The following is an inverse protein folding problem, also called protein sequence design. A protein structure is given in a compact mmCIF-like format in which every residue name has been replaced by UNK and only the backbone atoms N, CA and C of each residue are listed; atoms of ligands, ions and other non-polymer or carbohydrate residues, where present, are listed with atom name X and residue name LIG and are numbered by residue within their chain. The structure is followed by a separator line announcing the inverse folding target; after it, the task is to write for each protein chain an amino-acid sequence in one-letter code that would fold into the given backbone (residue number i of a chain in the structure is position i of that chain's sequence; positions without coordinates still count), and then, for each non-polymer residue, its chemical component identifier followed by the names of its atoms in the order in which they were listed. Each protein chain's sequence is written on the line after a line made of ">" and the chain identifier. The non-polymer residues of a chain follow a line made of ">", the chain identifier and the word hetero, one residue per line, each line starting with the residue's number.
data_IF_956406521641
#
_entry.id   IF_956406521641
#
_cell.length_a   1.000
_cell.length_b   1.000
_cell.length_c   1.000
_cell.angle_alpha   90.00
_cell.angle_beta   90.00
_cell.angle_gamma   90.00
#
_symmetry.space_group_name_H-M   'P 1'
#
loop_
_entity.id
_entity.type
_entity.pdbx_description
1 polymer ?
#
# COMPACT_ATOMS: atom_id res chain seq x y z
N UNK A 1 38.71 -9.35 33.12
CA UNK A 1 38.04 -8.10 32.63
C UNK A 1 37.49 -8.19 31.33
N UNK A 2 37.34 -8.58 30.54
CA UNK A 2 36.68 -9.32 29.27
C UNK A 2 35.38 -7.83 29.25
N UNK A 3 35.39 -7.55 28.17
CA UNK A 3 34.15 -6.75 27.70
C UNK A 3 33.64 -7.27 25.94
N UNK A 4 32.79 -8.35 26.15
CA UNK A 4 32.34 -8.64 24.91
C UNK A 4 31.80 -7.73 24.42
N UNK A 5 32.15 -6.99 23.02
CA UNK A 5 31.37 -6.40 22.21
C UNK A 5 30.53 -7.22 21.22
N UNK A 6 29.46 -7.37 21.41
CA UNK A 6 28.70 -8.18 20.18
C UNK A 6 27.90 -6.71 19.60
N UNK A 7 28.84 -7.54 18.26
CA UNK A 7 28.37 -6.15 16.92
C UNK A 7 27.19 -6.80 16.16
N UNK A 8 26.11 -6.75 16.48
CA UNK A 8 25.12 -6.43 15.08
C UNK A 8 25.35 -6.03 14.32
N UNK A 9 25.94 -7.17 12.91
CA UNK A 9 25.91 -6.93 11.98
C UNK A 9 24.82 -7.41 10.77
N UNK A 10 23.76 -6.51 10.63
CA UNK A 10 23.13 -6.64 9.46
C UNK A 10 23.15 -6.97 8.38
N UNK A 11 23.61 -8.22 7.51
CA UNK A 11 23.50 -8.93 6.56
C UNK A 11 22.97 -8.33 5.64
N UNK A 12 23.56 -7.56 4.54
CA UNK A 12 22.74 -7.15 3.26
C UNK A 12 23.35 -8.51 2.69
N UNK A 13 22.03 -9.03 2.02
CA UNK A 13 22.04 -10.52 1.44
C UNK A 13 22.28 -10.03 -0.02
N UNK A 14 22.95 -9.66 -1.06
CA UNK A 14 23.65 -9.53 -2.16
C UNK A 14 22.79 -11.12 -2.66
N UNK A 15 22.27 -11.30 -3.31
CA UNK A 15 21.34 -11.84 -4.94
C UNK A 15 22.59 -11.90 -5.89
N UNK A 16 23.78 -12.52 -5.39
CA UNK A 16 24.69 -12.66 -6.36
C UNK A 16 24.07 -13.67 -7.66
N UNK A 17 23.37 -13.17 -8.84
CA UNK A 17 23.37 -14.56 -9.83
C UNK A 17 24.73 -15.30 -10.50
N UNK A 18 24.71 -15.98 -9.73
CA UNK A 18 25.89 -17.51 -10.17
C UNK A 18 25.78 -17.66 -11.71
N UNK A 19 26.38 -17.25 -12.35
CA UNK A 19 26.52 -17.42 -13.87
C UNK A 19 27.05 -18.72 -13.87
N UNK A 20 26.83 -20.34 -13.74
CA UNK A 20 27.79 -21.11 -14.06
C UNK A 20 28.12 -21.21 -15.90
N UNK A 21 28.83 -21.01 -15.77
CA UNK A 21 29.38 -21.02 -17.38
C UNK A 21 29.89 -22.63 -17.82
N UNK A 22 28.72 -23.01 -18.76
CA UNK A 22 29.47 -24.58 -19.14
C UNK A 22 30.20 -24.30 -20.12
N UNK A 23 31.28 -24.96 -20.50
CA UNK A 23 31.98 -25.12 -21.50
C UNK A 23 31.24 -25.45 -23.06
N UNK A 24 31.44 -24.76 -24.25
CA UNK A 24 30.68 -25.13 -25.21
C UNK A 24 30.35 -26.09 -26.28
N UNK A 25 29.74 -26.98 -25.85
CA UNK A 25 29.84 -28.56 -26.38
C UNK A 25 29.58 -28.32 -28.00
N UNK A 26 30.62 -28.62 -28.68
CA UNK A 26 30.82 -28.16 -30.62
C UNK A 26 28.96 -28.59 -30.71
N UNK A 27 28.65 -27.21 -31.66
CA UNK A 27 27.90 -27.23 -32.99
C UNK A 27 27.60 -27.78 -34.12
N UNK A 28 27.97 -28.70 -34.41
CA UNK A 28 27.73 -29.11 -35.86
C UNK A 28 27.30 -28.15 -36.72
N UNK A 29 28.06 -27.84 -37.68
CA UNK A 29 27.90 -27.13 -38.64
C UNK A 29 26.54 -26.73 -38.91
N UNK A 30 25.87 -28.34 -39.54
CA UNK A 30 24.49 -27.83 -40.37
C UNK A 30 23.11 -27.04 -39.29
N UNK A 31 23.12 -26.95 -38.35
CA UNK A 31 22.52 -26.68 -36.92
C UNK A 31 22.72 -25.02 -36.92
N UNK A 32 23.72 -24.54 -37.20
CA UNK A 32 24.03 -23.02 -37.32
C UNK A 32 23.55 -22.35 -38.68
N UNK A 33 23.65 -23.56 -39.98
CA UNK A 33 23.13 -22.91 -41.11
C UNK A 33 21.46 -22.90 -41.18
N UNK A 34 20.97 -24.00 -40.43
CA UNK A 34 19.06 -24.19 -40.37
C UNK A 34 18.71 -22.39 -39.46
N UNK A 35 19.69 -22.24 -38.32
CA UNK A 35 19.23 -20.84 -37.58
C UNK A 35 19.31 -19.61 -38.38
N UNK A 36 20.56 -19.42 -39.30
CA UNK A 36 20.88 -18.75 -40.50
C UNK A 36 19.26 -18.36 -41.10
N UNK A 37 18.89 -19.50 -41.45
CA UNK A 37 18.18 -19.35 -43.03
C UNK A 37 16.56 -19.15 -42.33
N UNK A 38 16.75 -19.56 -40.92
CA UNK A 38 14.57 -19.18 -40.19
C UNK A 38 14.98 -17.59 -39.79
N UNK A 39 16.09 -17.10 -39.47
CA UNK A 39 16.30 -15.56 -39.07
C UNK A 39 16.27 -14.97 -40.21
N UNK A 40 16.67 -15.15 -41.53
CA UNK A 40 16.38 -14.69 -42.95
C UNK A 40 15.32 -14.28 -43.51
N UNK A 41 14.02 -15.67 -42.88
CA UNK A 41 13.12 -15.81 -42.99
C UNK A 41 11.62 -14.73 -42.78
N UNK A 42 12.48 -14.76 -41.38
CA UNK A 42 11.22 -13.70 -39.99
C UNK A 42 12.06 -12.33 -40.81
N UNK A 43 12.96 -12.35 -41.04
CA UNK A 43 13.54 -10.30 -41.58
C UNK A 43 12.63 -9.80 -42.63
N UNK A 44 11.93 -10.58 -43.41
CA UNK A 44 11.40 -10.74 -44.88
C UNK A 44 9.74 -10.40 -44.71
N UNK A 45 8.74 -10.74 -43.69
CA UNK A 45 7.73 -9.88 -43.53
C UNK A 45 7.79 -8.94 -42.56
N UNK A 46 7.13 -7.67 -43.74
CA UNK A 46 7.42 -6.40 -43.38
C UNK A 46 7.00 -6.08 -41.53
N UNK A 47 7.47 -5.69 -41.01
CA UNK A 47 7.47 -5.20 -39.54
C UNK A 47 6.20 -4.11 -39.48
N UNK A 48 5.12 -4.36 -38.90
CA UNK A 48 3.88 -3.25 -38.75
C UNK A 48 4.92 -1.90 -38.42
N UNK A 49 4.24 -1.04 -38.94
CA UNK A 49 4.78 0.27 -39.09
C UNK A 49 5.16 0.97 -37.42
N UNK A 50 6.26 1.14 -37.01
CA UNK A 50 6.33 1.50 -35.77
C UNK A 50 5.49 2.61 -35.42
N UNK A 51 4.55 2.34 -34.57
CA UNK A 51 3.84 3.37 -33.62
C UNK A 51 4.95 4.25 -33.74
N UNK A 52 4.96 5.11 -33.57
CA UNK A 52 6.01 6.69 -33.35
C UNK A 52 6.06 6.39 -32.08
N UNK A 53 7.20 6.22 -31.45
CA UNK A 53 7.94 6.61 -30.40
C UNK A 53 7.88 7.85 -29.89
N UNK A 54 6.57 8.05 -29.50
CA UNK A 54 7.03 9.84 -28.84
C UNK A 54 8.08 9.79 -28.25
N UNK A 55 8.86 10.45 -28.04
CA UNK A 55 10.14 10.89 -27.32
C UNK A 55 9.62 10.68 -26.04
N UNK A 56 10.46 10.12 -25.23
CA UNK A 56 10.12 9.54 -23.91
C UNK A 56 10.76 11.25 -23.29
N UNK A 57 10.00 12.32 -22.65
CA UNK A 57 10.32 13.24 -22.05
C UNK A 57 11.04 12.87 -20.67
N UNK A 58 12.67 12.90 -20.93
CA UNK A 58 13.52 12.05 -19.89
C UNK A 58 13.04 13.10 -18.32
N UNK A 59 12.66 12.33 -17.97
CA UNK A 59 12.48 12.87 -16.24
C UNK A 59 13.96 13.89 -16.26
N UNK A 60 13.86 15.22 -15.67
CA UNK A 60 14.81 16.37 -14.93
C UNK A 60 15.18 15.30 -13.89
N UNK A 61 16.69 14.85 -14.31
CA UNK A 61 17.78 14.59 -13.96
C UNK A 61 17.41 15.43 -11.44
N UNK A 62 17.50 14.67 -10.92
CA UNK A 62 18.09 15.71 -9.12
C UNK A 62 18.20 14.39 -8.41
N UNK A 63 18.99 14.79 -7.08
CA UNK A 63 19.88 14.06 -6.31
C UNK A 63 19.31 13.72 -5.50
N UNK A 64 20.09 12.75 -4.23
CA UNK A 64 19.24 12.64 -3.22
C UNK A 64 18.63 13.93 -2.21
N UNK A 65 19.71 15.03 -2.27
CA UNK A 65 19.57 16.07 -1.25
C UNK A 65 18.66 16.94 -1.73
N UNK A 66 18.18 16.85 -3.18
CA UNK A 66 17.38 17.55 -3.63
C UNK A 66 16.11 16.49 -3.47
N UNK A 67 15.99 15.66 -3.61
CA UNK A 67 14.66 14.63 -3.28
C UNK A 67 14.39 14.54 -1.48
N UNK A 68 15.64 15.33 -0.20
CA UNK A 68 15.20 14.95 0.77
C UNK A 68 14.53 15.95 1.07
N UNK A 69 14.66 17.70 0.26
CA UNK A 69 14.14 18.76 0.78
C UNK A 69 13.20 19.02 -0.33
N UNK A 70 12.14 17.91 -0.82
CA UNK A 70 11.67 18.16 -2.00
C UNK A 70 9.90 18.62 -1.44
N UNK A 71 9.46 18.99 -1.83
CA UNK A 71 7.87 19.41 -1.28
C UNK A 71 7.32 20.07 -2.37
N UNK A 72 5.90 19.83 -1.72
CA UNK A 72 4.49 19.81 -2.91
C UNK A 72 4.75 21.42 -2.88
N UNK A 73 4.49 22.31 -4.35
CA UNK A 73 4.45 23.57 -4.38
C UNK A 73 3.45 24.66 -3.94
N UNK A 74 3.23 25.43 -2.85
CA UNK A 74 2.30 26.10 -2.26
C UNK A 74 0.92 24.92 -1.10
N UNK A 75 1.59 24.06 -0.85
CA UNK A 75 1.23 23.56 -0.13
C UNK A 75 2.07 22.81 0.92
N UNK A 76 2.05 23.74 2.12
CA UNK A 76 3.07 23.45 3.57
C UNK A 76 2.58 22.05 4.25
N UNK A 77 3.67 21.20 4.61
CA UNK A 77 3.63 19.88 5.39
C UNK A 77 2.40 18.63 4.40
N UNK A 78 2.49 18.60 3.18
CA UNK A 78 1.72 18.24 2.54
C UNK A 78 1.93 16.88 2.52
N UNK A 79 3.52 16.61 2.60
CA UNK A 79 4.51 15.44 2.70
C UNK A 79 5.20 15.32 3.31
N UNK A 80 6.01 13.84 3.92
CA UNK A 80 6.71 13.84 5.21
C UNK A 80 6.91 13.15 4.81
N UNK A 81 8.53 12.63 5.29
CA UNK A 81 9.34 11.17 5.12
C UNK A 81 8.86 10.40 6.24
N UNK A 82 8.11 8.99 6.29
CA UNK A 82 7.51 8.26 7.04
C UNK A 82 8.48 7.95 8.52
N UNK A 83 10.07 7.65 8.16
CA UNK A 83 10.92 7.63 9.25
C UNK A 83 11.41 8.81 10.08
N UNK A 84 11.04 10.07 9.73
CA UNK A 84 11.08 11.00 10.12
C UNK A 84 10.14 11.70 11.35
N UNK A 85 10.70 11.44 12.35
CA UNK A 85 10.21 12.01 13.93
C UNK A 85 9.66 13.30 14.03
N UNK A 86 10.53 14.09 13.77
CA UNK A 86 10.63 15.96 13.57
C UNK A 86 9.25 16.13 12.41
N UNK A 87 9.91 15.87 11.27
CA UNK A 87 8.36 16.25 10.39
C UNK A 87 7.03 15.34 10.63
N UNK A 88 6.84 14.55 11.11
CA UNK A 88 5.93 13.84 11.89
C UNK A 88 5.16 14.39 12.77
N UNK A 89 6.46 14.84 13.85
CA UNK A 89 5.30 15.80 14.79
C UNK A 89 4.95 16.89 14.16
N UNK A 90 5.09 17.81 12.98
CA UNK A 90 4.53 18.75 12.73
C UNK A 90 3.15 18.33 12.23
N UNK A 91 2.54 17.21 12.10
CA UNK A 91 1.42 16.78 11.15
C UNK A 91 0.69 16.09 12.11
N UNK A 92 1.05 16.07 13.37
CA UNK A 92 0.27 15.74 14.57
C UNK A 92 -1.65 15.76 14.30
N UNK A 93 -1.92 15.04 14.90
CA UNK A 93 -4.14 16.05 15.55
C UNK A 93 -3.76 17.21 16.07
N UNK A 94 -4.53 17.76 16.48
CA UNK A 94 -4.92 18.82 17.47
C UNK A 94 -5.84 18.22 18.31
N UNK A 95 -6.67 17.43 17.74
CA UNK A 95 -7.38 16.59 19.06
C UNK A 95 -7.24 15.32 19.06
N UNK A 96 -7.86 14.98 20.70
CA UNK A 96 -7.68 13.79 20.71
C UNK A 96 -8.83 12.60 20.14
N UNK A 97 -8.47 11.63 20.11
CA UNK A 97 -9.33 10.40 20.06
C UNK A 97 -8.53 8.93 19.55
N UNK A 98 -9.12 7.98 19.08
CA UNK A 98 -9.24 6.81 18.67
C UNK A 98 -8.04 7.21 16.93
N UNK A 99 -7.39 6.46 16.84
CA UNK A 99 -6.31 5.98 16.06
C UNK A 99 -6.72 4.51 14.95
N UNK A 100 -6.92 5.00 13.77
CA UNK A 100 -7.30 4.31 12.78
C UNK A 100 -6.54 3.70 11.53
N UNK A 101 -5.38 2.78 11.30
CA UNK A 101 -4.71 2.55 10.59
C UNK A 101 -5.38 1.33 9.08
N UNK A 102 -4.96 1.18 8.38
CA UNK A 102 -5.97 0.41 7.39
C UNK A 102 -4.96 0.20 6.19
N UNK A 103 -4.66 -1.36 6.03
CA UNK A 103 -3.75 -1.86 5.40
C UNK A 103 -3.76 -2.05 3.91
N UNK A 104 -3.09 -2.55 3.18
CA UNK A 104 -3.15 -2.73 2.04
C UNK A 104 -3.93 -3.93 1.94
N UNK A 105 -4.35 -4.94 0.51
CA UNK A 105 -4.74 -6.13 0.78
C UNK A 105 -5.44 -6.42 -0.88
N UNK A 106 -5.58 -5.36 -1.82
CA UNK A 106 -6.01 -5.64 -2.89
C UNK A 106 -7.59 -6.04 -2.75
N UNK A 107 -8.05 -7.03 -3.09
CA UNK A 107 -9.49 -7.55 -3.25
C UNK A 107 -10.34 -7.59 -1.81
N UNK A 108 -9.19 -8.18 -0.83
CA UNK A 108 -9.48 -8.89 0.83
C UNK A 108 -9.67 -6.83 1.61
N UNK A 109 -9.64 -5.99 0.82
CA UNK A 109 -10.27 -4.56 1.42
C UNK A 109 -12.11 -4.40 1.53
N UNK A 110 -12.57 -5.21 1.04
CA UNK A 110 -13.81 -5.56 1.07
C UNK A 110 -14.12 -6.16 2.38
N UNK A 111 -13.33 -6.97 3.10
CA UNK A 111 -13.45 -7.00 4.81
C UNK A 111 -13.43 -5.92 5.20
N UNK A 112 -12.44 -4.87 5.41
CA UNK A 112 -12.38 -3.85 5.77
C UNK A 112 -13.63 -2.72 6.00
N UNK A 113 -13.76 -2.05 4.67
CA UNK A 113 -15.33 -1.88 4.29
C UNK A 113 -16.53 -2.18 5.19
N UNK A 114 -16.63 -3.89 4.79
CA UNK A 114 -17.80 -4.52 5.40
C UNK A 114 -17.55 -4.36 7.23
N UNK A 115 -16.28 -3.97 7.60
CA UNK A 115 -16.27 -3.97 9.27
C UNK A 115 -16.45 -2.64 9.32
N UNK A 116 -16.48 -1.51 8.62
CA UNK A 116 -16.90 -0.10 9.28
C UNK A 116 -17.82 0.17 9.23
N UNK A 117 -18.48 -0.67 8.03
CA UNK A 117 -20.25 -0.62 7.85
C UNK A 117 -20.83 -0.92 9.04
N UNK A 118 -20.64 -2.29 9.34
CA UNK A 118 -21.33 -3.29 10.11
C UNK A 118 -20.90 -2.72 11.51
N UNK A 119 -20.00 -1.60 12.09
CA UNK A 119 -19.32 -1.12 12.84
C UNK A 119 -20.51 0.09 13.41
N UNK A 120 -20.97 0.97 12.58
CA UNK A 120 -21.76 1.81 12.24
C UNK A 120 -23.48 1.53 12.49
N UNK A 121 -23.89 0.68 11.78
CA UNK A 121 -24.83 -0.12 12.08
C UNK A 121 -24.94 -0.98 14.06
N UNK A 122 -24.17 -0.70 14.17
CA UNK A 122 -23.86 -1.18 15.65
C UNK A 122 -24.33 0.12 16.27
N UNK A 123 -23.65 1.06 15.82
CA UNK A 123 -23.63 2.60 16.73
C UNK A 123 -22.75 2.84 17.89
N UNK A 124 -21.66 2.04 17.70
CA UNK A 124 -20.06 2.08 18.45
C UNK A 124 -19.15 2.32 17.46
N UNK A 125 -19.09 2.93 16.09
CA UNK A 125 -17.96 2.99 15.74
C UNK A 125 -17.67 4.60 16.04
N UNK A 126 -16.65 4.77 16.54
CA UNK A 126 -15.80 6.07 17.16
C UNK A 126 -15.36 7.29 15.94
N UNK A 127 -16.03 8.25 16.61
CA UNK A 127 -15.15 8.89 15.43
C UNK A 127 -13.43 9.15 15.58
N UNK A 128 -12.70 8.66 14.48
CA UNK A 128 -10.80 8.78 14.50
C UNK A 128 -10.51 10.25 14.45
N UNK A 129 -9.29 10.81 15.45
CA UNK A 129 -8.27 11.47 15.60
C UNK A 129 -7.67 11.70 14.15
N UNK A 130 -7.36 10.49 13.88
CA UNK A 130 -6.69 10.10 12.90
C UNK A 130 -7.03 8.92 11.75
N UNK A 131 -7.19 9.11 10.70
CA UNK A 131 -7.42 7.44 9.62
C UNK A 131 -6.06 7.77 8.66
N UNK A 132 -5.50 6.37 8.74
CA UNK A 132 -4.64 6.29 7.59
C UNK A 132 -4.50 4.82 7.00
N UNK A 133 -4.24 5.25 5.34
CA UNK A 133 -4.43 4.16 4.48
C UNK A 133 -3.10 3.92 3.71
N UNK A 134 -3.12 2.42 3.48
CA UNK A 134 -1.74 2.46 2.33
C UNK A 134 -2.89 1.75 1.38
N UNK A 135 -2.53 1.49 -0.03
CA UNK A 135 -3.18 0.82 -1.12
C UNK A 135 -4.74 0.65 -1.16
N UNK A 136 -5.29 -0.59 -1.12
CA UNK A 136 -6.50 -0.67 -1.03
C UNK A 136 -7.26 0.40 0.27
N UNK A 137 -6.58 -0.27 1.54
CA UNK A 137 -6.58 1.08 2.65
C UNK A 137 -6.78 2.64 2.63
N UNK A 138 -5.76 2.87 1.34
CA UNK A 138 -5.86 4.78 1.06
C UNK A 138 -7.06 4.60 0.08
N UNK A 139 -7.82 4.14 -0.51
CA UNK A 139 -9.15 4.13 -1.20
C UNK A 139 -10.53 4.02 0.15
N UNK A 140 -10.14 3.14 1.21
CA UNK A 140 -11.28 3.13 2.39
C UNK A 140 -11.05 4.57 2.96
N UNK A 141 -9.53 5.02 3.18
CA UNK A 141 -9.68 5.92 4.26
C UNK A 141 -10.23 6.98 4.40
N UNK A 142 -10.30 7.80 3.25
CA UNK A 142 -11.06 9.14 3.28
C UNK A 142 -12.55 8.67 3.64
N UNK A 143 -13.45 7.43 3.14
CA UNK A 143 -14.56 7.48 3.60
C UNK A 143 -14.76 7.10 5.31
N UNK A 144 -13.58 5.58 5.51
CA UNK A 144 -13.74 5.95 7.37
C UNK A 144 -13.22 7.03 7.69
N UNK A 145 -12.64 8.49 7.57
CA UNK A 145 -12.42 9.30 8.29
C UNK A 145 -13.86 10.06 7.92
N UNK A 146 -14.27 10.13 7.08
CA UNK A 146 -15.54 10.96 7.17
C UNK A 146 -17.23 10.05 7.77
N UNK A 147 -16.72 9.03 8.14
CA UNK A 147 -17.89 8.60 9.40
C UNK A 147 -18.67 7.43 8.15
N UNK A 148 -19.70 7.32 9.51
CA UNK A 148 -20.59 6.17 8.81
C UNK A 148 -21.69 6.90 7.68
N UNK A 149 -21.65 8.41 7.52
CA UNK A 149 -22.45 8.54 6.42
C UNK A 149 -22.30 8.13 5.02
N UNK A 150 -20.78 7.54 4.72
CA UNK A 150 -20.17 7.81 3.70
C UNK A 150 -20.14 5.78 3.40
N UNK A 151 -21.28 5.08 4.49
CA UNK A 151 -21.02 3.67 4.25
C UNK A 151 -21.82 3.24 3.42
N UNK A 152 -22.64 3.72 2.45
CA UNK A 152 -23.03 3.69 0.92
C UNK A 152 -21.96 3.58 0.30
N UNK A 153 -20.95 4.36 -0.16
CA UNK A 153 -20.15 4.87 -0.69
C UNK A 153 -18.82 3.54 -0.46
N UNK A 154 -19.07 2.71 0.57
CA UNK A 154 -18.05 2.04 1.19
C UNK A 154 -18.65 0.43 0.63
N UNK A 155 -20.00 0.50 0.50
CA UNK A 155 -20.28 -0.80 0.07
C UNK A 155 -20.32 -0.83 -1.50
N UNK A 156 -20.39 0.16 -2.30
CA UNK A 156 -20.45 0.81 -3.82
C UNK A 156 -19.46 0.30 -4.19
N UNK A 157 -18.21 0.59 -3.48
CA UNK A 157 -16.76 0.95 -4.17
C UNK A 157 -15.75 -0.72 -3.49
N UNK A 158 -16.73 -0.92 -2.55
CA UNK A 158 -15.47 -2.53 -2.14
C UNK A 158 -16.34 -3.82 -2.38
N UNK A 159 -17.49 -3.47 -2.61
CA UNK A 159 -18.73 -5.17 -3.02
C UNK A 159 -19.27 -4.96 -4.19
N UNK A 160 -19.05 -4.13 -4.79
CA UNK A 160 -20.18 -3.96 -6.08
C UNK A 160 -19.52 -3.96 -7.19
N UNK A 161 -17.77 -3.86 -6.98
CA UNK A 161 -16.76 -3.45 -8.11
C UNK A 161 -16.14 -5.02 -8.26
N UNK A 162 -15.41 -4.97 -9.81
CA UNK A 162 -14.58 -5.98 -10.33
C UNK A 162 -13.53 -5.63 -11.02
N UNK A 163 -12.87 -6.86 -11.44
CA UNK A 163 -11.56 -6.44 -11.90
C UNK A 163 -11.65 -5.37 -13.30
N UNK A 164 -12.67 -5.47 -13.50
CA UNK A 164 -12.93 -4.47 -14.87
C UNK A 164 -12.81 -3.08 -14.46
N UNK A 165 -13.16 -2.90 -13.36
CA UNK A 165 -13.07 -1.58 -12.90
C UNK A 165 -12.17 -1.07 -12.26
N UNK A 166 -10.71 -1.70 -12.55
CA UNK A 166 -9.48 -1.64 -11.57
C UNK A 166 -8.69 -2.02 -12.38
N UNK A 167 -8.28 -2.58 -13.48
CA UNK A 167 -7.01 -2.86 -14.71
C UNK A 167 -7.67 -3.30 -16.00
N UNK A 168 -7.18 -2.81 -16.96
CA UNK A 168 -7.47 -3.62 -18.16
C UNK A 168 -6.12 -4.23 -18.24
N UNK A 169 -6.53 -5.77 -19.48
CA UNK A 169 -5.61 -6.84 -19.72
C UNK A 169 -4.40 -6.23 -20.55
N UNK A 170 -4.07 -5.19 -20.53
CA UNK A 170 -3.37 -4.18 -21.64
C UNK A 170 -1.73 -4.13 -20.78
N UNK A 171 -0.79 -4.89 -21.04
CA UNK A 171 1.06 -4.33 -21.44
C UNK A 171 0.65 -3.00 -21.68
N UNK A 172 1.56 -2.01 -20.52
CA UNK A 172 2.40 -1.14 -20.91
C UNK A 172 3.74 -1.41 -20.92
N UNK A 173 4.23 -0.06 -20.98
CA UNK A 173 6.27 0.01 -21.26
C UNK A 173 6.70 -0.39 -19.66
N UNK A 174 6.14 -0.18 -18.42
CA UNK A 174 6.58 -0.38 -17.29
C UNK A 174 5.77 -1.39 -16.52
N UNK A 175 4.94 -2.06 -17.06
CA UNK A 175 4.00 -2.79 -16.09
C UNK A 175 2.90 -4.03 -16.67
N UNK A 176 2.22 -4.74 -16.19
CA UNK A 176 1.80 -5.59 -16.93
C UNK A 176 0.23 -5.60 -16.90
N UNK A 177 -0.35 -4.52 -17.12
CA UNK A 177 -1.77 -4.15 -16.74
C UNK A 177 -1.64 -2.83 -16.56
N UNK A 178 -2.80 -2.22 -17.42
CA UNK A 178 -3.17 -0.99 -17.16
C UNK A 178 -4.23 0.03 -16.07
N UNK A 179 -3.81 0.86 -15.29
CA UNK A 179 -4.83 0.82 -14.08
C UNK A 179 -5.70 2.33 -14.66
N UNK A 180 -5.94 2.56 -15.95
CA UNK A 180 -6.78 3.37 -16.70
C UNK A 180 -7.92 3.36 -16.12
N UNK A 181 -8.90 1.78 -15.87
CA UNK A 181 -10.16 1.98 -14.77
C UNK A 181 -9.96 2.56 -13.31
N UNK A 182 -8.73 1.83 -12.95
CA UNK A 182 -8.91 2.67 -11.33
C UNK A 182 -8.91 3.91 -11.37
N UNK A 183 -7.97 4.56 -12.23
CA UNK A 183 -7.93 6.29 -12.56
C UNK A 183 -9.35 6.55 -12.30
N UNK A 184 -10.28 6.21 -13.72
CA UNK A 184 -11.14 6.92 -13.83
C UNK A 184 -12.23 6.48 -12.52
N UNK A 185 -12.38 5.40 -12.00
CA UNK A 185 -12.97 5.18 -10.54
C UNK A 185 -12.25 6.55 -9.62
N UNK A 186 -11.44 6.37 -9.45
CA UNK A 186 -10.87 7.37 -7.91
C UNK A 186 -11.12 8.99 -8.78
N UNK A 187 -11.24 9.23 -9.81
CA UNK A 187 -11.65 10.62 -10.56
C UNK A 187 -13.03 11.14 -10.18
N UNK A 188 -13.73 9.68 -9.94
CA UNK A 188 -15.42 9.57 -10.42
C UNK A 188 -15.68 9.74 -8.78
N UNK A 189 -14.42 9.35 -7.75
CA UNK A 189 -15.66 8.95 -6.40
C UNK A 189 -14.58 10.36 -5.38
N UNK A 190 -13.44 11.05 -5.99
CA UNK A 190 -12.97 12.22 -5.28
C UNK A 190 -13.70 13.07 -5.70
N UNK A 191 -14.99 13.47 -5.48
CA UNK A 191 -15.79 15.01 -5.86
C UNK A 191 -15.32 16.23 -5.04
N UNK A 192 -15.53 17.11 -5.29
CA UNK A 192 -15.29 18.55 -4.82
C UNK A 192 -16.03 18.40 -3.22
N UNK A 193 -17.35 17.95 -3.15
CA UNK A 193 -18.03 18.23 -1.71
C UNK A 193 -16.64 16.78 -0.72
N UNK A 194 -16.18 15.44 -1.16
CA UNK A 194 -15.58 14.40 -0.62
C UNK A 194 -14.39 15.89 -0.19
N UNK A 195 -13.64 16.53 -0.90
CA UNK A 195 -12.37 16.98 -0.26
C UNK A 195 -12.62 18.25 0.42
N UNK A 196 -13.86 19.30 0.30
CA UNK A 196 -14.17 20.08 1.18
C UNK A 196 -14.55 19.46 2.42
N UNK A 197 -15.26 18.01 2.91
CA UNK A 197 -15.58 17.94 3.95
C UNK A 197 -14.32 17.27 4.72
N UNK A 198 -13.08 16.67 4.02
CA UNK A 198 -11.88 16.33 4.28
C UNK A 198 -11.18 17.76 5.09
N UNK A 199 -11.16 18.89 4.16
CA UNK A 199 -10.22 19.95 5.14
C UNK A 199 -11.09 20.54 5.61
N UNK A 200 -12.30 20.46 5.67
CA UNK A 200 -13.51 20.85 6.83
C UNK A 200 -12.74 19.99 8.19
N UNK A 201 -12.73 18.44 8.14
CA UNK A 201 -12.34 17.92 9.45
C UNK A 201 -10.48 18.44 9.65
N UNK A 202 -10.08 18.30 8.73
CA UNK A 202 -8.34 18.64 9.26
C UNK A 202 -8.35 20.48 9.39
N UNK A 203 -9.02 20.98 9.35
CA UNK A 203 -9.05 21.96 9.94
C UNK A 203 -9.75 22.20 11.52
N UNK A 204 -10.57 21.05 11.64
CA UNK A 204 -10.51 20.56 13.03
C UNK A 204 -9.76 19.86 14.18
N UNK A 205 -8.36 20.03 13.38
CA UNK A 205 -7.44 19.34 14.00
C UNK A 205 -7.06 17.73 14.05
N UNK A 206 -8.45 17.10 12.99
CA UNK A 206 -8.35 15.59 12.66
C UNK A 206 -7.18 15.42 11.21
N UNK A 207 -6.75 14.38 11.09
CA UNK A 207 -5.86 13.88 10.45
C UNK A 207 -6.46 12.70 9.41
N UNK A 208 -5.89 13.06 8.15
CA UNK A 208 -5.90 11.83 7.34
C UNK A 208 -4.50 11.57 6.48
N UNK A 209 -4.13 10.68 6.66
CA UNK A 209 -2.81 9.95 6.25
C UNK A 209 -2.58 9.17 4.87
N UNK A 210 -2.25 9.03 3.95
CA UNK A 210 -1.82 7.77 3.02
C UNK A 210 -0.44 7.83 2.78
N UNK A 211 0.24 6.56 3.04
CA UNK A 211 1.30 6.33 2.46
C UNK A 211 1.53 5.58 1.24
N UNK A 212 2.61 6.42 0.43
CA UNK A 212 3.08 5.93 -0.99
C UNK A 212 4.63 5.30 -0.70
N UNK A 213 5.33 4.17 -1.51
CA UNK A 213 7.01 4.30 -1.58
C UNK A 213 7.16 5.31 -2.91
N UNK A 214 8.16 6.09 -2.43
CA UNK A 214 8.94 6.97 -3.57
C UNK A 214 10.45 5.74 -3.69
N UNK A 215 10.10 5.51 -5.11
CA UNK A 215 11.02 4.56 -5.39
C UNK A 215 12.45 4.82 -6.14
N UNK A 216 12.57 6.35 -6.24
CA UNK A 216 13.78 7.09 -6.25
C UNK A 216 14.40 6.96 -5.18
N UNK A 217 13.83 6.90 -3.46
CA UNK A 217 14.43 6.90 -2.77
C UNK A 217 14.45 5.66 -1.88
N UNK A 218 13.35 4.70 -2.51
CA UNK A 218 13.44 3.62 -1.36
C UNK A 218 12.61 3.56 -0.29
N UNK A 219 11.91 4.95 0.16
CA UNK A 219 11.55 5.47 1.08
C UNK A 219 9.98 5.28 1.31
N UNK A 220 9.58 5.63 2.22
CA UNK A 220 7.93 5.27 2.49
C UNK A 220 8.01 6.83 2.55
N UNK A 221 6.88 8.14 1.99
CA UNK A 221 6.34 8.79 2.04
C UNK A 221 4.96 8.94 2.08
N UNK A 222 4.48 9.79 3.81
CA UNK A 222 3.18 10.37 4.46
C UNK A 222 2.81 11.61 3.86
N UNK A 223 1.13 11.00 3.46
CA UNK A 223 0.58 12.79 2.35
C UNK A 223 -0.07 13.17 3.61
N UNK A 224 -0.04 14.07 4.02
CA UNK A 224 -0.90 14.68 4.60
C UNK A 224 -2.56 14.98 3.47
N UNK A 225 -3.37 14.03 3.44
CA UNK A 225 -4.36 14.55 2.94
C UNK A 225 -5.32 15.46 3.22
N UNK A 226 -5.74 15.94 4.12
CA UNK A 226 -6.52 17.09 4.92
C UNK A 226 -5.72 18.28 4.22
N UNK A 227 -4.65 18.40 4.33
CA UNK A 227 -4.11 19.68 3.84
C UNK A 227 -3.93 19.73 2.83
N UNK A 228 -4.01 18.67 1.85
CA UNK A 228 -4.21 18.57 0.29
C UNK A 228 -5.52 18.64 -0.16
N UNK A 229 -6.25 18.35 0.35
CA UNK A 229 -7.58 18.56 -0.19
C UNK A 229 -8.36 20.21 0.10
N UNK A 230 -7.66 21.05 1.01
CA UNK A 230 -8.03 22.42 0.94
C UNK A 230 -7.27 23.08 -0.21
N UNK A 231 -6.39 22.82 -0.85
CA UNK A 231 -5.89 23.12 -1.71
C UNK A 231 -6.41 23.44 -3.69
N UNK A 232 -7.96 23.30 -3.78
CA UNK A 232 -8.69 23.63 -4.98
C UNK A 232 -8.77 22.63 -5.75
N UNK A 233 -7.83 22.95 -6.42
CA UNK A 233 -7.95 22.23 -8.06
C UNK A 233 -6.79 21.30 -8.27
N UNK A 234 -5.64 21.82 -7.41
CA UNK A 234 -3.87 21.64 -7.56
C UNK A 234 -4.27 20.55 -6.62
N UNK A 235 -4.75 20.62 -5.25
CA UNK A 235 -4.84 19.59 -4.17
C UNK A 235 -5.79 18.53 -4.83
N UNK A 236 -7.23 18.79 -6.07
CA UNK A 236 -7.65 17.89 -6.44
C UNK A 236 -6.84 16.72 -6.87
N UNK A 237 -6.10 17.21 -7.94
CA UNK A 237 -5.65 16.54 -8.90
C UNK A 237 -4.18 15.71 -7.89
N UNK A 238 -3.49 16.54 -6.85
CA UNK A 238 -2.81 15.60 -6.31
C UNK A 238 -3.45 14.65 -5.64
N UNK A 239 -4.39 14.95 -4.48
CA UNK A 239 -4.82 14.11 -3.85
C UNK A 239 -5.33 12.80 -4.80
N UNK A 240 -5.77 12.57 -6.04
CA UNK A 240 -6.14 11.27 -6.57
C UNK A 240 -4.90 10.90 -7.39
N UNK A 241 -3.81 11.51 -7.81
CA UNK A 241 -2.59 10.58 -8.00
C UNK A 241 -1.97 9.86 -6.55
N UNK A 242 -2.14 10.77 -5.67
CA UNK A 242 -1.52 9.88 -4.38
C UNK A 242 -2.50 8.69 -4.59
N UNK A 243 -3.76 8.70 -4.09
CA UNK A 243 -4.68 7.59 -3.97
C UNK A 243 -4.46 6.83 -5.12
N UNK A 244 -4.10 6.75 -6.26
CA UNK A 244 -3.51 6.15 -7.34
C UNK A 244 -2.13 5.36 -7.47
N UNK A 245 -0.90 6.48 -7.01
CA UNK A 245 0.35 5.92 -6.40
C UNK A 245 0.19 4.98 -5.26
N UNK A 246 -0.41 5.40 -4.56
CA UNK A 246 -0.78 4.13 -3.23
C UNK A 246 -1.02 2.63 -3.38
N UNK A 247 -1.81 2.56 -4.52
CA UNK A 247 -2.81 1.74 -5.27
C UNK A 247 -1.78 0.90 -6.16
N UNK A 248 -0.68 1.45 -6.90
CA UNK A 248 0.58 1.16 -8.15
C UNK A 248 1.55 0.24 -7.22
N UNK A 249 1.36 -0.85 -7.78
CA UNK A 249 1.62 -2.38 -7.04
C UNK A 249 3.11 -2.11 -8.28
N UNK A 250 4.12 -1.49 -7.97
CA UNK A 250 5.25 -2.14 -9.13
C UNK A 250 5.16 -3.63 -10.02
N UNK A 251 5.70 -3.39 -11.37
CA UNK A 251 5.54 -4.78 -12.11
C UNK A 251 4.18 -5.23 -12.68
N UNK A 252 3.36 -4.70 -11.80
CA UNK A 252 1.74 -4.57 -11.72
C UNK A 252 1.06 -3.74 -12.84
N UNK A 253 1.62 -2.42 -11.73
CA UNK A 253 0.90 -1.08 -12.65
C UNK A 253 2.07 -0.32 -12.85
N UNK A 254 1.67 1.07 -13.89
CA UNK A 254 3.34 1.52 -13.87
C UNK A 254 3.26 3.01 -12.63
N UNK A 255 4.16 2.94 -11.99
CA UNK A 255 4.39 4.26 -11.20
C UNK A 255 3.62 5.29 -11.68
N UNK A 256 3.62 5.94 -10.39
CA UNK A 256 3.13 7.42 -10.84
C UNK A 256 4.31 8.36 -10.52
N UNK A 257 3.91 9.27 -11.73
CA UNK A 257 4.90 10.64 -11.28
C UNK A 257 3.95 11.54 -10.73
N UNK A 258 5.24 12.12 -9.43
CA UNK A 258 4.30 13.13 -8.72
C UNK A 258 5.29 14.66 -8.58
N UNK A 259 4.51 15.84 -9.19
CA UNK A 259 5.77 16.49 -9.00
C UNK A 259 6.01 17.38 -7.79
N UNK A 260 7.18 17.55 -7.57
CA UNK A 260 7.47 18.11 -6.63
C UNK A 260 8.72 19.78 -6.75
N UNK A 261 9.26 20.30 -5.74
CA UNK A 261 10.35 21.08 -6.10
C UNK A 261 11.26 21.14 -4.69
N UNK A 262 12.32 21.44 -5.29
CA UNK A 262 13.77 21.53 -4.02
C UNK A 262 14.43 22.59 -4.28
N UNK A 263 14.78 23.42 -3.73
CA UNK A 263 16.04 24.22 -4.35
C UNK A 263 15.41 25.33 -5.77
N UNK A 264 14.41 25.87 -6.21
CA UNK A 264 13.95 26.38 -7.20
C UNK A 264 14.10 25.26 -8.11
N UNK A 265 14.22 24.44 -8.62
CA UNK A 265 13.82 22.75 -9.18
C UNK A 265 12.49 22.24 -9.22
N UNK A 266 11.94 22.14 -10.24
CA UNK A 266 10.83 21.28 -10.87
C UNK A 266 11.43 19.78 -10.62
N UNK A 267 10.60 18.91 -10.19
CA UNK A 267 11.33 17.26 -11.37
C UNK A 267 10.19 16.52 -10.65
N UNK A 268 9.97 15.23 -11.41
CA UNK A 268 8.86 14.05 -10.83
C UNK A 268 9.60 13.29 -10.38
N UNK A 269 9.15 12.73 -8.82
CA UNK A 269 9.35 11.62 -7.85
C UNK A 269 8.06 10.48 -8.71
N UNK A 270 9.36 9.02 -8.82
CA UNK A 270 8.05 8.05 -8.99
C UNK A 270 7.57 7.34 -7.56
N UNK A 271 6.24 7.05 -7.61
CA UNK A 271 5.65 6.80 -6.53
C UNK A 271 5.09 5.47 -7.01
N UNK A 272 4.94 4.38 -6.40
CA UNK A 272 4.25 3.58 -6.22
C UNK A 272 3.61 2.83 -5.06
N UNK A 273 3.38 1.78 -4.77
CA UNK A 273 2.45 1.09 -3.69
C UNK A 273 2.93 1.19 -2.79
N UNK A 274 2.30 2.32 -1.20
CA UNK A 274 2.78 1.88 0.20
C UNK A 274 2.99 0.81 0.23
N UNK A 275 2.33 -0.58 -0.03
CA UNK A 275 2.51 -1.58 1.11
C UNK A 275 4.85 -1.89 0.54
N UNK A 276 5.17 -1.31 -0.54
CA UNK A 276 6.22 -2.08 -0.68
C UNK A 276 7.23 -1.57 0.96
N UNK A 277 6.75 -0.55 1.36
CA UNK A 277 7.83 0.06 2.29
C UNK A 277 7.21 -0.18 3.77
N UNK A 278 5.53 0.17 3.52
CA UNK A 278 4.87 -0.18 5.36
C UNK A 278 3.14 -1.29 4.41
N UNK A 279 2.97 -1.67 4.82
CA UNK A 279 1.66 -2.72 4.76
C UNK A 279 0.58 -1.33 5.58
N UNK A 280 1.02 -0.86 6.48
CA UNK A 280 0.08 -0.10 6.97
C UNK A 280 1.45 1.24 7.60
N UNK A 281 0.31 2.47 8.54
CA UNK A 281 1.32 3.18 8.94
C UNK A 281 0.93 4.05 9.82
N UNK A 282 1.10 3.79 11.15
CA UNK A 282 0.92 4.42 12.34
C UNK A 282 2.26 5.80 12.57
N UNK A 283 2.93 5.69 12.46
CA UNK A 283 4.13 6.79 13.08
C UNK A 283 5.27 6.03 12.54
N UNK A 284 6.26 6.88 12.96
CA UNK A 284 7.67 6.21 12.39
C UNK A 284 7.96 5.02 13.32
N UNK A 285 8.72 4.48 12.73
CA UNK A 285 9.24 3.36 13.70
C UNK A 285 10.59 3.78 14.99
N UNK A 286 10.92 4.81 14.66
CA UNK A 286 12.17 5.21 16.20
C UNK A 286 10.69 5.56 17.13
N UNK A 287 9.49 6.22 16.76
CA UNK A 287 9.01 6.63 18.18
C UNK A 287 8.28 5.10 18.71
N UNK A 288 8.35 3.64 18.13
CA UNK A 288 7.78 2.74 18.97
C UNK A 288 9.19 2.32 19.34
N UNK A 289 10.35 3.01 19.35
CA UNK A 289 11.33 2.42 20.29
C UNK A 289 11.59 2.58 21.83
N UNK A 290 11.94 2.23 22.85
CA UNK A 290 12.12 2.58 24.06
C UNK A 290 13.01 3.98 24.09
N UNK A 291 13.84 4.32 23.30
CA UNK A 291 14.29 5.74 23.40
C UNK A 291 14.06 6.84 23.25
N UNK A 292 12.59 7.16 22.23
CA UNK A 292 12.22 8.23 22.03
C UNK A 292 11.32 8.65 22.96
N UNK A 293 11.13 9.85 23.29
CA UNK A 293 10.68 10.62 24.23
C UNK A 293 9.60 11.12 23.53
N UNK A 294 9.26 11.16 22.14
CA UNK A 294 8.11 11.78 21.51
C UNK A 294 7.09 11.14 21.97
N UNK A 295 6.10 11.38 22.28
CA UNK A 295 4.41 10.21 22.97
C UNK A 295 3.54 11.14 21.55
N UNK A 296 3.15 10.38 20.54
CA UNK A 296 1.27 10.92 20.14
C UNK A 296 0.49 10.63 20.66
N UNK A 297 -0.58 12.13 20.37
CA UNK A 297 -1.47 11.67 21.56
C UNK A 297 -2.57 10.87 21.10
N UNK A 298 -1.69 9.30 21.59
CA UNK A 298 -2.67 8.38 20.95
C UNK A 298 -3.01 7.07 21.92
N UNK A 299 -4.21 7.22 22.80
CA UNK A 299 -4.43 6.28 23.82
C UNK A 299 -4.91 4.84 23.05
N UNK A 300 -5.62 4.82 22.34
CA UNK A 300 -6.12 3.89 21.36
C UNK A 300 -6.19 3.58 20.20
N UNK A 301 -5.27 2.69 19.78
CA UNK A 301 -5.14 2.33 18.12
C UNK A 301 -5.96 0.89 17.83
N UNK A 302 -6.79 1.22 16.62
CA UNK A 302 -7.45 0.40 15.72
C UNK A 302 -6.14 -0.14 13.94
N UNK A 303 -6.34 -1.08 14.12
CA UNK A 303 -5.25 -1.78 13.16
C UNK A 303 -6.06 -2.77 12.56
N UNK A 304 -6.85 -2.31 11.48
CA UNK A 304 -7.67 -3.02 10.53
C UNK A 304 -6.47 -3.80 8.93
N UNK A 305 -6.27 -4.90 9.08
CA UNK A 305 -5.74 -5.40 8.09
C UNK A 305 -6.42 -6.33 7.22
N UNK A 306 -5.99 -6.00 5.73
CA UNK A 306 -7.40 -6.50 4.64
C UNK A 306 -6.46 -7.78 4.43
N UNK A 307 -6.12 -8.86 5.30
CA UNK A 307 -5.27 -10.30 4.81
C UNK A 307 -5.76 -10.86 5.88
N UNK A 308 -5.57 -12.24 5.65
CA UNK A 308 -5.46 -13.35 6.50
C UNK A 308 -3.76 -12.99 7.29
N UNK A 309 -3.57 -13.18 8.30
CA UNK A 309 -2.13 -13.03 9.38
C UNK A 309 -1.14 -14.34 9.09
N UNK A 310 -1.95 -15.35 8.88
CA UNK A 310 -1.49 -16.65 8.78
C UNK A 310 -1.00 -16.49 7.25
N UNK A 311 0.05 -18.27 7.00
CA UNK A 311 0.56 -18.69 5.79
C UNK A 311 -0.95 -19.26 5.05
N UNK A 312 -1.13 -19.09 3.70
CA UNK A 312 -1.70 -19.82 2.85
C UNK A 312 -1.53 -20.42 2.00
N UNK A 313 -1.60 -21.54 1.58
CA UNK A 313 -1.19 -23.09 0.70
C UNK A 313 -1.68 -22.43 -0.63
N UNK A 314 -1.02 -21.78 -1.34
CA UNK A 314 -1.21 -21.78 -2.95
C UNK A 314 -0.55 -21.68 -4.18
N UNK A 315 -1.04 -23.14 -4.41
CA UNK A 315 -0.16 -22.89 -6.01
C UNK A 315 -0.08 -22.08 -6.99
N UNK A 316 1.02 -21.43 -6.87
CA UNK A 316 1.03 -20.32 -8.48
C UNK A 316 0.64 -20.89 -9.85
N UNK A 317 0.06 -20.37 -10.53
CA UNK A 317 0.60 -20.78 -11.94
C UNK A 317 1.54 -20.53 -12.09
N UNK A 318 2.42 -21.80 -13.16
CA UNK A 318 3.63 -21.87 -13.36
C UNK A 318 3.90 -20.89 -14.86
N UNK A 319 4.02 -19.34 -14.67
CA UNK A 319 4.39 -18.50 -15.74
C UNK A 319 5.01 -16.97 -14.74
N UNK A 320 5.34 -16.39 -15.52
CA UNK A 320 6.29 -14.82 -14.59
C UNK A 320 5.00 -14.33 -13.54
N UNK A 321 3.82 -13.79 -14.27
CA UNK A 321 2.72 -13.07 -13.32
C UNK A 321 2.21 -14.20 -12.21
N UNK A 322 2.14 -15.07 -12.17
CA UNK A 322 1.93 -15.96 -11.35
C UNK A 322 2.50 -15.96 -10.43
N UNK A 323 4.19 -16.99 -11.10
CA UNK A 323 5.00 -16.82 -9.73
C UNK A 323 5.69 -15.42 -9.00
N UNK A 324 5.59 -13.71 -9.76
CA UNK A 324 5.81 -13.09 -9.48
C UNK A 324 5.04 -12.64 -8.61
N UNK A 325 3.13 -12.68 -8.68
CA UNK A 325 2.24 -12.19 -7.71
C UNK A 325 2.29 -12.71 -6.26
N UNK A 326 3.03 -14.18 -6.65
CA UNK A 326 2.47 -14.80 -5.20
C UNK A 326 4.02 -14.65 -4.30
N UNK A 327 5.03 -14.50 -5.12
CA UNK A 327 6.78 -13.92 -4.40
C UNK A 327 6.18 -12.64 -3.81
N UNK A 328 5.52 -10.98 -4.76
CA UNK A 328 5.32 -9.93 -3.77
C UNK A 328 4.50 -10.58 -2.33
N UNK A 329 3.18 -11.29 -2.93
CA UNK A 329 1.87 -11.92 -2.07
C UNK A 329 2.69 -12.36 -0.68
N UNK A 330 3.59 -13.39 -0.47
CA UNK A 330 4.36 -13.86 0.26
C UNK A 330 4.86 -12.57 0.81
N UNK A 331 6.28 -11.92 0.57
CA UNK A 331 6.78 -10.98 1.06
C UNK A 331 5.88 -9.72 1.63
N UNK A 332 5.14 -9.51 1.18
CA UNK A 332 4.05 -8.29 1.94
C UNK A 332 3.56 -9.06 3.41
N UNK A 333 2.95 -10.03 3.21
CA UNK A 333 2.83 -10.40 4.39
C UNK A 333 3.49 -11.41 5.31
N UNK A 334 4.75 -11.80 4.53
CA UNK A 334 6.04 -11.22 6.00
C UNK A 334 6.42 -10.00 6.50
N UNK A 335 6.00 -9.08 5.74
CA UNK A 335 6.56 -7.26 6.20
C UNK A 335 5.13 -7.22 6.96
N UNK A 336 4.12 -7.39 6.67
CA UNK A 336 2.78 -7.38 7.21
C UNK A 336 3.13 -7.79 9.00
N UNK A 337 3.30 -9.17 9.20
CA UNK A 337 3.24 -9.41 10.66
C UNK A 337 4.31 -8.80 10.87
N UNK A 338 5.30 -8.47 10.78
CA UNK A 338 6.72 -8.38 11.31
C UNK A 338 6.61 -6.62 11.68
N UNK A 339 5.66 -5.48 10.73
CA UNK A 339 5.30 -4.32 10.94
C UNK A 339 4.23 -4.64 12.46
N UNK A 340 3.44 -5.53 12.43
CA UNK A 340 2.29 -5.63 13.06
C UNK A 340 2.99 -6.44 14.21
N UNK A 341 4.00 -6.89 14.76
CA UNK A 341 4.43 -7.03 15.92
C UNK A 341 5.43 -6.01 16.67
N UNK A 342 6.17 -5.12 15.40
CA UNK A 342 6.77 -4.24 15.81
C UNK A 342 5.66 -3.16 16.60
N UNK A 343 4.83 -2.57 16.22
CA UNK A 343 2.94 -1.97 16.55
C UNK A 343 3.10 -2.58 18.04
N UNK A 344 2.54 -4.06 17.89
CA UNK A 344 1.70 -4.45 19.23
C UNK A 344 3.22 -4.59 20.29
N UNK A 345 4.44 -4.70 20.28
CA UNK A 345 5.24 -4.09 21.25
C UNK A 345 5.68 -2.89 21.27
N UNK A 346 5.83 -1.93 20.70
CA UNK A 346 5.18 -0.51 21.01
C UNK A 346 4.17 -0.29 21.58
N UNK A 347 3.48 -0.15 21.37
CA UNK A 347 1.83 -0.35 21.93
C UNK A 347 1.92 -0.62 23.65
N UNK A 348 2.47 -1.99 23.47
CA UNK A 348 2.22 -2.45 24.73
C UNK A 348 3.40 -1.52 25.71
N UNK A 349 4.78 -1.29 25.11
CA UNK A 349 5.49 -0.39 26.12
C UNK A 349 5.13 0.93 26.26
N UNK A 350 3.80 1.82 25.51
CA UNK A 350 3.77 3.11 25.80
C UNK A 350 2.12 2.87 26.78
N UNK A 351 1.72 2.13 26.58
CA UNK A 351 0.35 1.99 27.27
C UNK A 351 -0.89 2.61 26.32
N UNK A 352 -0.58 1.95 25.25
CA UNK A 352 -1.42 2.13 23.94
C UNK A 352 -2.49 1.01 23.96
N UNK A 353 -3.97 1.21 23.86
CA UNK A 353 -4.96 0.14 24.12
C UNK A 353 -4.91 -0.05 22.20
N UNK A 354 -3.89 -1.08 22.29
CA UNK A 354 -4.71 -1.78 20.69
C UNK A 354 -5.18 -2.60 20.34
N UNK A 355 -5.83 -2.31 19.16
CA UNK A 355 -7.34 -3.24 18.64
C UNK A 355 -6.80 -3.62 17.23
N UNK A 356 -6.81 -5.08 17.42
CA UNK A 356 -6.84 -5.66 15.72
C UNK A 356 -7.68 -6.28 14.94
N UNK A 357 -8.22 -5.93 14.10
CA UNK A 357 -9.22 -6.73 12.97
C UNK A 357 -8.53 -7.55 11.80
N UNK A 358 -8.61 -8.56 11.55
CA UNK A 358 -8.11 -8.82 10.28
C UNK A 358 -9.20 -10.32 9.59
N UNK A 359 -8.66 -10.69 8.21
CA UNK A 359 -9.60 -11.92 7.89
C UNK A 359 -9.68 -12.94 8.56
N UNK A 360 -10.56 -13.38 8.90
CA UNK A 360 -10.79 -15.15 9.81
C UNK A 360 -9.70 -16.27 8.93
N UNK A 361 -8.93 -17.07 9.05
CA UNK A 361 -8.29 -17.74 8.56
C UNK A 361 -9.18 -18.88 7.68
N UNK A 362 -10.77 -18.99 9.10
CA UNK A 362 -11.29 -19.81 8.23
C UNK A 362 -12.54 -19.25 7.00
N UNK A 363 -12.08 -18.21 7.06
CA UNK A 363 -12.60 -18.07 5.80
C UNK A 363 -12.42 -18.49 4.41
N UNK A 364 -12.82 -19.01 3.56
CA UNK A 364 -12.68 -20.17 2.42
C UNK A 364 -13.82 -19.61 1.56
N UNK A 365 -13.46 -19.05 0.59
CA UNK A 365 -14.44 -18.54 -0.33
C UNK A 365 -13.84 -18.59 -1.93
N UNK A 366 -14.41 -19.07 -2.81
CA UNK A 366 -13.09 -19.28 -3.82
C UNK A 366 -12.97 -18.46 -4.50
N UNK A 367 -12.06 -17.80 -5.22
CA UNK A 367 -11.83 -16.45 -5.81
C UNK A 367 -11.45 -17.01 -6.79
N UNK A 368 -11.89 -16.33 -8.72
CA UNK A 368 -11.49 -16.74 -9.66
C UNK A 368 -10.08 -15.72 -10.37
N UNK A 369 -9.51 -15.11 -9.56
CA UNK A 369 -8.85 -13.73 -9.47
C UNK A 369 -8.74 -13.13 -9.01
N UNK A 370 -7.61 -11.81 -9.23
CA UNK A 370 -7.84 -10.91 -8.55
C UNK A 370 -9.35 -9.86 -8.81
N UNK A 371 -9.65 -9.18 -7.54
CA UNK A 371 -10.53 -8.43 -7.61
C UNK A 371 -12.24 -9.20 -7.83
N UNK A 372 -12.32 -10.72 -7.75
CA UNK A 372 -13.72 -10.82 -7.70
C UNK A 372 -14.70 -10.17 -7.22
N UNK A 373 -15.78 -9.83 -8.26
CA UNK A 373 -16.93 -9.61 -7.08
C UNK A 373 -17.76 -10.51 -6.63
N UNK A 374 -17.69 -11.63 -6.65
CA UNK A 374 -18.60 -12.88 -5.40
C UNK A 374 -17.63 -12.93 -4.65
N UNK A 375 -16.67 -12.92 -4.54
CA UNK A 375 -15.53 -13.32 -3.62
C UNK A 375 -15.32 -11.82 -2.64
N UNK A 376 -15.46 -10.96 -3.46
CA UNK A 376 -15.58 -9.26 -2.55
C UNK A 376 -16.84 -9.32 -2.00
N UNK A 377 -17.72 -9.76 -2.41
CA UNK A 377 -19.24 -9.51 -1.85
C UNK A 377 -19.10 -10.33 -0.89
N UNK A 378 -19.09 -11.77 -0.54
CA UNK A 378 -18.62 -12.91 0.31
C UNK A 378 -17.81 -12.11 1.75
N UNK A 379 -16.98 -11.25 1.28
CA UNK A 379 -16.03 -11.14 2.51
C UNK A 379 -16.48 -9.50 3.09
N UNK A 380 -16.98 -8.77 2.08
CA UNK A 380 -17.56 -8.05 2.78
C UNK A 380 -19.12 -8.17 3.84
N UNK A 381 -19.35 -8.98 3.61
CA UNK A 381 -20.39 -9.76 4.51
C UNK A 381 -20.16 -10.08 5.83
N UNK A 382 -19.12 -10.83 5.58
CA UNK A 382 -18.05 -11.23 6.97
C UNK A 382 -17.97 -10.31 7.62
N UNK A 383 -17.16 -9.11 6.61
CA UNK A 383 -16.69 -8.04 7.43
C UNK A 383 -17.83 -7.24 8.33
N UNK A 384 -19.13 -7.42 7.51
CA UNK A 384 -20.52 -6.26 8.26
C UNK A 384 -20.53 -7.17 9.59
N UNK A 385 -20.89 -8.92 9.49
CA UNK A 385 -21.23 -9.39 10.41
C UNK A 385 -20.18 -8.91 11.61
N UNK A 386 -19.23 -9.17 11.41
CA UNK A 386 -18.21 -9.01 12.64
C UNK A 386 -18.10 -7.43 12.89
N UNK A 387 -18.23 -6.90 12.25
CA UNK A 387 -18.25 -5.32 12.91
C UNK A 387 -19.67 -4.70 13.48
N UNK A 388 -20.83 -5.44 12.94
CA UNK A 388 -22.30 -5.09 14.03
C UNK A 388 -22.02 -6.21 15.36
N UNK A 389 -21.47 -7.33 15.10
CA UNK A 389 -21.86 -8.11 16.60
C UNK A 389 -20.40 -7.43 17.61
N UNK A 390 -19.56 -6.74 16.85
CA UNK A 390 -18.50 -6.35 17.92
C UNK A 390 -17.26 -7.25 17.91
N UNK A 391 -17.19 -7.99 17.22
CA UNK A 391 -15.85 -9.29 17.20
C UNK A 391 -14.99 -8.51 16.02
N UNK A 392 -15.10 -7.16 15.63
CA UNK A 392 -14.08 -7.53 14.61
C UNK A 392 -12.26 -7.16 15.18
N UNK A 393 -12.42 -7.03 15.86
CA UNK A 393 -11.66 -6.21 16.78
C UNK A 393 -11.12 -6.85 17.69
N UNK A 394 -10.20 -7.75 17.64
CA UNK A 394 -9.30 -8.39 18.82
C UNK A 394 -7.98 -7.73 19.30
N UNK A 395 -8.16 -7.74 21.11
CA UNK A 395 -7.18 -7.44 22.03
C UNK A 395 -5.67 -8.25 21.44
N UNK A 396 -5.61 -9.02 20.95
CA UNK A 396 -4.86 -10.09 20.75
C UNK A 396 -4.04 -10.29 19.24
N UNK A 397 -3.39 -10.43 19.23
CA UNK A 397 -2.95 -11.16 17.73
C UNK A 397 -2.67 -12.02 17.88
N UNK A 398 -3.83 -13.51 17.41
CA UNK A 398 -3.52 -15.19 17.92
C UNK A 398 -2.21 -15.48 17.44
N UNK A 399 -1.90 -15.28 16.33
CA UNK A 399 -1.00 -15.63 15.64
C UNK A 399 0.74 -14.82 16.03
N UNK A 400 0.15 -13.82 16.63
CA UNK A 400 1.88 -13.56 17.08
C UNK A 400 2.31 -14.30 18.37
N UNK A 401 1.03 -14.69 19.46
CA UNK A 401 1.35 -15.56 20.41
C UNK A 401 1.26 -17.13 20.04
N UNK A 402 2.92 -16.81 19.96
CA UNK A 402 3.79 -18.47 19.83
C UNK A 402 3.54 -19.06 21.07
N UNK A 403 2.52 -19.29 21.68
CA UNK A 403 2.70 -20.44 22.78
C UNK A 403 2.81 -21.40 21.83
N UNK A 404 4.05 -22.45 21.78
CA UNK A 404 3.88 -23.97 20.93
C UNK A 404 2.59 -24.69 21.48
N UNK A 405 1.63 -25.04 20.33
CA UNK A 405 0.70 -26.24 20.50
C UNK A 405 1.86 -27.58 20.57
N UNK A 406 2.61 -27.56 21.43
CA UNK A 406 3.58 -29.04 21.48
C UNK A 406 2.23 -30.09 21.76
N UNK A 407 2.11 -30.73 21.09
CA UNK A 407 1.48 -32.53 21.48
C UNK A 407 -0.36 -32.00 21.87
N UNK A 408 -0.81 -32.99 20.88
CA UNK A 408 -1.56 -33.95 21.40
C UNK A 408 -1.74 -34.73 19.42
N UNK A 409 -1.20 -35.33 19.96
CA UNK A 409 -0.88 -36.69 18.44
C UNK A 409 -2.41 -37.47 18.15
#
# INVERSE_FOLDING_TARGET
>A
MHTLRIGCAFAAGLIGILLLACPPAEWTSAQAQTQAAAKKKIERKGAPPKAGAKEQEERPAFTAQDDDAAAIPGIADARIWGDSESAFARVLPQVSGPWLAISGGGSDGAYGAGVLTGWSEAGTRPQFAVVSGVSIGALIAPFAFLGPRYDEELHKNFASIGAADIFEDRMTRSSLFDYWPLKRLIEHRVTPTLLSEIAAEHARGRRLWVATTNLDAGRRVIWNMGAIAAHGEQGARLFRDILLASSAIPGFFSPVPIEVEANGKKFQELHGDGTLTAPFFVMPETMLSARSTSRPPLGQLYVMVNSKLGPEFKMPDHNIPGVLGRSIGVALTAALRAELMLIYVGAQRQGIALRVAHVDPSFDFPSRGPFDGKYMQALYEVGVAAGKKGTAFGDTVPELSMRGSSSQQ
#
